data_IF_119372831320
#
_entry.id   IF_119372831320
#
_cell.length_a   1.000
_cell.length_b   1.000
_cell.length_c   1.000
_cell.angle_alpha   90.00
_cell.angle_beta   90.00
_cell.angle_gamma   90.00
#
_symmetry.space_group_name_H-M   'P 1'
#
loop_
_entity.id
_entity.type
_entity.pdbx_description
1 polymer ?
#
# COMPACT_ATOMS: atom_id res chain seq x y z
N UNK A 1 62.27 3.86 -27.08
CA UNK A 1 60.94 3.14 -26.79
C UNK A 1 59.99 4.08 -26.12
N UNK A 2 59.55 5.33 -26.46
CA UNK A 2 58.45 6.06 -25.92
C UNK A 2 56.60 4.85 -25.86
N UNK A 3 56.82 4.91 -24.99
CA UNK A 3 55.37 4.55 -23.90
C UNK A 3 54.58 5.51 -24.13
N UNK A 4 53.37 5.54 -24.96
CA UNK A 4 52.81 6.93 -24.96
C UNK A 4 51.25 6.04 -24.25
N UNK A 5 51.26 6.23 -22.56
CA UNK A 5 50.15 5.93 -22.04
C UNK A 5 48.96 6.10 -22.26
N UNK A 6 48.13 6.21 -23.14
CA UNK A 6 46.78 6.86 -23.73
C UNK A 6 45.73 6.20 -22.46
N UNK A 7 45.78 6.20 -21.40
CA UNK A 7 44.63 6.03 -19.99
C UNK A 7 43.31 7.59 -20.17
N UNK A 8 43.04 7.58 -21.62
CA UNK A 8 42.25 8.35 -21.15
C UNK A 8 40.95 7.74 -20.80
N UNK A 9 40.97 7.67 -19.36
CA UNK A 9 39.53 7.14 -18.69
C UNK A 9 38.44 8.12 -19.40
N UNK A 10 38.05 7.64 -20.43
CA UNK A 10 36.78 8.35 -20.36
C UNK A 10 35.84 6.75 -20.12
N UNK A 11 35.07 7.37 -18.83
CA UNK A 11 34.14 6.46 -18.48
C UNK A 11 33.17 6.39 -19.07
N UNK A 12 32.88 5.51 -20.24
CA UNK A 12 31.86 5.11 -21.66
C UNK A 12 30.63 5.11 -20.21
N UNK A 13 29.88 6.43 -19.51
CA UNK A 13 28.89 5.62 -19.05
C UNK A 13 28.10 4.83 -19.59
N UNK A 14 27.79 3.92 -19.15
CA UNK A 14 26.91 2.50 -20.13
C UNK A 14 25.45 2.89 -19.66
N UNK A 15 25.70 3.70 -20.94
CA UNK A 15 23.64 3.92 -20.91
C UNK A 15 22.93 2.81 -21.41
N UNK A 16 21.87 2.71 -19.59
CA UNK A 16 20.92 1.00 -19.47
C UNK A 16 20.28 1.10 -20.89
N UNK A 17 20.01 0.06 -21.59
CA UNK A 17 19.21 0.92 -22.67
C UNK A 17 17.87 1.11 -21.91
N UNK A 18 17.15 1.68 -21.35
CA UNK A 18 16.58 1.80 -20.29
C UNK A 18 16.65 3.21 -20.11
N UNK A 19 17.92 3.84 -19.90
CA UNK A 19 18.74 5.54 -19.86
C UNK A 19 18.23 6.00 -21.07
N UNK A 20 18.73 5.36 -22.25
CA UNK A 20 18.87 6.30 -23.20
C UNK A 20 17.09 5.93 -23.82
N UNK A 21 15.94 5.10 -23.74
CA UNK A 21 14.60 5.46 -23.74
C UNK A 21 13.93 6.67 -22.90
N UNK A 22 14.39 6.53 -21.71
CA UNK A 22 14.01 7.77 -20.30
C UNK A 22 14.76 8.93 -21.04
N UNK A 23 15.65 8.82 -21.25
CA UNK A 23 16.28 10.35 -21.77
C UNK A 23 15.37 11.03 -23.35
N UNK A 24 14.75 9.97 -24.05
CA UNK A 24 13.95 9.78 -25.01
C UNK A 24 12.64 10.41 -25.12
N UNK A 25 12.38 10.25 -23.94
CA UNK A 25 10.96 10.75 -23.33
C UNK A 25 10.84 11.60 -22.12
N UNK A 26 11.93 11.73 -22.11
CA UNK A 26 11.49 13.02 -20.84
C UNK A 26 11.61 12.34 -19.57
N UNK A 27 11.63 11.41 -19.08
CA UNK A 27 10.77 10.57 -17.85
C UNK A 27 12.24 9.67 -17.07
N UNK A 28 12.00 9.43 -16.02
CA UNK A 28 13.27 8.56 -15.33
C UNK A 28 13.39 7.54 -15.54
N UNK A 29 14.69 6.88 -15.47
CA UNK A 29 14.70 5.31 -15.73
C UNK A 29 13.65 4.86 -14.55
N UNK A 30 13.17 4.70 -13.58
CA UNK A 30 12.72 4.44 -12.58
C UNK A 30 11.02 4.45 -13.41
N UNK A 31 10.60 5.10 -13.55
CA UNK A 31 8.76 5.61 -14.51
C UNK A 31 9.00 4.22 -15.96
N UNK A 32 10.11 4.51 -16.41
CA UNK A 32 10.05 3.05 -17.73
C UNK A 32 10.36 1.73 -16.97
N UNK A 33 10.81 1.65 -16.09
CA UNK A 33 10.83 -0.15 -15.21
C UNK A 33 9.61 0.18 -14.96
N UNK A 34 8.96 0.97 -14.28
CA UNK A 34 7.55 0.49 -13.87
C UNK A 34 6.65 0.49 -14.98
N UNK A 35 6.62 1.14 -16.15
CA UNK A 35 5.74 1.07 -17.47
C UNK A 35 6.23 -0.23 -18.20
N UNK A 36 7.44 -0.61 -17.77
CA UNK A 36 7.92 -2.64 -18.22
C UNK A 36 7.49 -3.40 -17.54
N UNK A 37 6.85 -2.69 -15.90
CA UNK A 37 6.65 -4.24 -15.19
C UNK A 37 4.83 -4.10 -15.19
N UNK A 38 4.19 -2.85 -15.27
CA UNK A 38 2.74 -2.83 -15.79
C UNK A 38 1.83 -3.35 -16.99
N UNK A 39 2.86 -3.15 -17.94
CA UNK A 39 2.93 -3.92 -19.20
C UNK A 39 2.97 -5.25 -19.23
N UNK A 40 3.22 -6.28 -18.26
CA UNK A 40 3.02 -7.26 -17.83
C UNK A 40 1.45 -8.02 -17.07
N UNK A 41 0.86 -6.94 -16.54
CA UNK A 41 -0.53 -6.96 -16.90
C UNK A 41 -1.71 -7.56 -17.73
N UNK A 42 -2.30 -8.35 -17.03
CA UNK A 42 -3.25 -8.92 -18.06
C UNK A 42 -4.14 -7.59 -18.86
N UNK A 43 -4.32 -7.47 -19.51
CA UNK A 43 -5.41 -6.56 -20.16
C UNK A 43 -6.68 -5.96 -19.36
N UNK A 44 -6.97 -7.00 -18.35
CA UNK A 44 -8.32 -6.97 -17.67
C UNK A 44 -8.20 -5.56 -16.53
N UNK A 45 -6.66 -6.22 -15.76
CA UNK A 45 -6.41 -5.37 -15.22
C UNK A 45 -5.80 -4.05 -15.11
N UNK A 46 -5.34 -4.01 -16.51
CA UNK A 46 -4.37 -2.57 -16.86
C UNK A 46 -5.48 -1.19 -17.32
N UNK A 47 -6.53 -2.38 -17.48
CA UNK A 47 -7.98 -1.60 -18.08
C UNK A 47 -8.68 -1.33 -16.72
N UNK A 48 -8.48 -1.65 -15.38
CA UNK A 48 -9.16 -0.83 -13.89
C UNK A 48 -8.50 -0.26 -13.57
N UNK A 49 -6.72 -0.11 -13.84
CA UNK A 49 -5.66 0.25 -13.61
C UNK A 49 -5.81 1.75 -13.49
N UNK A 50 -5.97 1.70 -15.02
CA UNK A 50 -6.76 2.69 -16.07
C UNK A 50 -7.53 3.53 -16.01
N UNK A 51 -8.78 2.92 -15.70
CA UNK A 51 -10.11 3.47 -15.23
C UNK A 51 -10.94 3.94 -14.46
N UNK A 52 -9.91 2.74 -12.80
CA UNK A 52 -10.75 2.89 -11.79
C UNK A 52 -9.09 2.75 -10.87
N UNK A 53 -8.67 3.60 -10.70
CA UNK A 53 -7.54 3.38 -9.98
C UNK A 53 -7.68 3.66 -8.45
N UNK A 54 -8.82 3.89 -8.14
CA UNK A 54 -10.02 3.74 -6.57
C UNK A 54 -9.89 2.51 -5.99
N UNK A 55 -9.73 1.09 -7.50
CA UNK A 55 -10.09 -0.42 -6.92
C UNK A 55 -8.94 -1.13 -6.91
N UNK A 56 -8.13 -0.35 -8.34
CA UNK A 56 -6.69 -1.06 -8.17
C UNK A 56 -5.87 -0.07 -8.68
N UNK A 57 -5.02 0.27 -7.28
CA UNK A 57 -3.83 1.43 -7.65
C UNK A 57 -2.89 0.96 -8.23
N UNK A 58 -1.78 2.12 -8.46
CA UNK A 58 -0.48 1.45 -9.05
C UNK A 58 0.08 0.56 -8.03
N UNK A 59 0.36 0.88 -7.04
CA UNK A 59 1.37 0.23 -5.98
C UNK A 59 1.17 -1.22 -6.16
N UNK A 60 -0.61 -1.44 -6.20
CA UNK A 60 -0.70 -3.12 -5.92
C UNK A 60 -0.83 -3.64 -7.30
N UNK A 61 -1.36 -3.14 -8.53
CA UNK A 61 -0.49 -3.03 -9.82
C UNK A 61 1.05 -3.60 -9.95
N UNK A 62 1.68 -3.04 -9.41
CA UNK A 62 3.17 -2.97 -9.13
C UNK A 62 3.41 -4.38 -8.86
N UNK A 63 2.27 -5.19 -7.80
CA UNK A 63 2.84 -6.06 -7.14
C UNK A 63 2.19 -7.52 -7.60
N UNK A 64 1.07 -6.76 -8.12
CA UNK A 64 0.23 -8.26 -8.85
C UNK A 64 1.27 -8.67 -10.42
N UNK A 65 1.51 -7.67 -11.18
CA UNK A 65 2.43 -7.73 -12.63
C UNK A 65 3.94 -9.31 -12.32
N UNK A 66 4.21 -9.62 -11.06
CA UNK A 66 5.29 -10.35 -10.79
C UNK A 66 4.99 -11.79 -10.71
N UNK A 67 3.41 -12.00 -10.88
CA UNK A 67 2.61 -12.78 -10.99
C UNK A 67 2.21 -13.19 -12.83
N UNK A 68 1.68 -14.60 -12.94
CA UNK A 68 1.83 -14.68 -14.45
C UNK A 68 0.29 -14.82 -14.38
N UNK A 69 -0.12 -14.96 -15.40
CA UNK A 69 -1.51 -14.50 -16.23
C UNK A 69 -2.96 -15.34 -15.41
N UNK A 70 -2.39 -16.59 -15.17
CA UNK A 70 -3.17 -17.17 -14.53
C UNK A 70 -3.71 -17.00 -13.05
N UNK A 71 -2.96 -16.42 -11.77
CA UNK A 71 -2.43 -16.06 -10.91
C UNK A 71 -3.35 -14.91 -11.25
N UNK A 72 -3.18 -13.66 -11.88
CA UNK A 72 -3.85 -12.49 -11.88
C UNK A 72 -4.69 -12.46 -12.29
N UNK A 73 -5.56 -13.62 -12.79
CA UNK A 73 -6.71 -13.67 -13.13
C UNK A 73 -7.73 -13.53 -11.48
N UNK A 74 -7.34 -13.80 -10.78
CA UNK A 74 -7.67 -14.13 -9.44
C UNK A 74 -8.31 -12.64 -8.53
N UNK A 75 -7.20 -11.61 -9.05
CA UNK A 75 -7.60 -10.42 -8.71
C UNK A 75 -8.26 -9.72 -9.15
N UNK A 76 -8.95 -9.81 -10.76
CA UNK A 76 -10.23 -9.56 -11.61
C UNK A 76 -10.77 -9.33 -10.45
N UNK A 77 -11.58 -10.91 -10.01
CA UNK A 77 -12.59 -10.86 -9.13
C UNK A 77 -12.78 -10.21 -7.93
N UNK A 78 -11.53 -10.38 -7.68
CA UNK A 78 -11.53 -9.08 -6.24
C UNK A 78 -11.96 -7.58 -6.61
N UNK A 79 -11.63 -7.17 -7.38
CA UNK A 79 -11.71 -5.55 -8.20
C UNK A 79 -13.02 -5.80 -8.26
N UNK A 80 -13.80 -6.52 -8.67
CA UNK A 80 -15.10 -6.57 -9.48
C UNK A 80 -16.16 -6.57 -7.84
N UNK A 81 -15.59 -6.93 -6.84
CA UNK A 81 -16.38 -6.70 -5.64
C UNK A 81 -16.48 -5.26 -5.45
N UNK A 82 -18.04 -4.78 -4.93
CA UNK A 82 -18.90 -3.43 -4.93
C UNK A 82 -18.47 -3.02 -3.82
N UNK A 83 -17.52 -1.67 -3.66
CA UNK A 83 -17.07 -1.29 -2.27
C UNK A 83 -15.59 -1.60 -1.96
N UNK A 84 -15.25 -2.43 -2.88
CA UNK A 84 -13.91 -3.20 -2.01
C UNK A 84 -12.57 -2.74 -3.00
N UNK A 85 -11.47 -2.12 -2.63
CA UNK A 85 -10.27 -1.45 -3.46
C UNK A 85 -9.30 -2.40 -2.51
N UNK A 86 -8.87 -3.15 -3.69
CA UNK A 86 -7.33 -3.53 -3.20
C UNK A 86 -5.94 -2.56 -2.85
N UNK A 87 -5.89 -2.41 -1.50
CA UNK A 87 -4.74 -1.94 -0.96
C UNK A 87 -3.41 -2.57 -0.73
N UNK A 88 -2.51 -2.04 -0.87
CA UNK A 88 -1.13 -2.20 -0.58
C UNK A 88 -0.93 -3.06 0.16
N UNK A 89 -1.26 -2.97 1.72
CA UNK A 89 -0.87 -4.25 2.43
C UNK A 89 -1.80 -5.40 2.33
N UNK A 90 -2.58 -5.52 1.61
CA UNK A 90 -3.27 -6.61 1.47
C UNK A 90 -2.95 -7.57 0.29
N UNK A 91 -2.15 -6.67 -0.91
CA UNK A 91 -1.74 -7.13 -1.83
C UNK A 91 -0.33 -7.61 -1.56
N UNK A 92 0.58 -7.37 -0.69
CA UNK A 92 1.78 -7.45 -0.30
C UNK A 92 1.71 -8.90 1.00
N UNK A 93 0.81 -9.09 1.42
CA UNK A 93 0.53 -10.04 2.36
C UNK A 93 0.20 -11.36 1.87
N UNK A 94 -0.89 -11.00 0.57
CA UNK A 94 -0.96 -12.23 -0.73
C UNK A 94 0.03 -12.48 -1.35
N UNK A 95 0.89 -11.98 -1.71
CA UNK A 95 2.43 -11.89 -1.89
C UNK A 95 3.36 -12.32 -1.16
N UNK A 96 2.99 -12.42 0.09
CA UNK A 96 4.27 -13.60 1.10
C UNK A 96 3.70 -14.44 1.18
N UNK A 97 2.27 -15.08 1.41
CA UNK A 97 1.72 -16.27 1.25
C UNK A 97 1.60 -16.63 -0.17
N UNK A 98 1.60 -16.35 -1.15
CA UNK A 98 1.24 -16.84 -2.01
C UNK A 98 2.59 -16.33 -3.25
N UNK A 99 4.01 -16.72 -3.14
CA UNK A 99 4.92 -15.50 -3.97
C UNK A 99 4.92 -16.28 -5.42
N UNK A 100 4.86 -14.93 -6.18
CA UNK A 100 4.93 -14.74 -7.07
C UNK A 100 6.34 -16.18 -8.30
N UNK A 101 6.49 -16.36 -9.76
CA UNK A 101 5.50 -16.11 -10.59
C UNK A 101 4.07 -17.08 -10.30
N UNK A 102 4.45 -17.84 -10.29
CA UNK A 102 2.93 -19.10 -9.99
C UNK A 102 2.31 -19.69 -8.82
N UNK A 103 1.12 -19.46 -8.64
CA UNK A 103 0.71 -19.26 -6.99
C UNK A 103 -0.98 -19.95 -7.84
N UNK A 104 -1.45 -20.55 -7.26
CA UNK A 104 -2.74 -20.98 -7.09
C UNK A 104 -3.51 -20.47 -6.51
N UNK A 105 -4.88 -19.68 -7.53
CA UNK A 105 -6.03 -19.00 -7.70
C UNK A 105 -6.58 -19.24 -6.09
N UNK A 106 -6.98 -20.22 -5.64
CA UNK A 106 -7.74 -20.75 -4.76
C UNK A 106 -6.76 -20.49 -2.93
N UNK A 107 -5.97 -20.44 -3.27
CA UNK A 107 -4.14 -20.37 -1.78
C UNK A 107 -4.19 -18.75 -2.31
N UNK A 108 -3.97 -18.12 -3.87
CA UNK A 108 -5.13 -16.42 -3.57
C UNK A 108 -5.80 -15.84 -2.72
N UNK A 109 -6.99 -16.59 -2.68
CA UNK A 109 -8.25 -16.13 -2.16
C UNK A 109 -8.15 -15.90 -0.74
N UNK A 110 -7.96 -17.34 -0.70
CA UNK A 110 -8.16 -18.02 0.89
C UNK A 110 -7.10 -16.53 1.45
N UNK A 111 -6.16 -16.35 0.92
CA UNK A 111 -4.62 -15.94 1.67
C UNK A 111 -5.27 -14.47 1.48
N UNK A 112 -6.25 -13.50 0.61
CA UNK A 112 -7.49 -12.90 0.85
C UNK A 112 -8.16 -12.69 1.69
N UNK A 113 -9.13 -13.60 1.79
CA UNK A 113 -10.00 -13.75 2.79
C UNK A 113 -9.44 -13.45 4.42
N UNK A 114 -8.27 -14.29 4.68
CA UNK A 114 -7.16 -14.15 5.47
C UNK A 114 -6.67 -12.57 6.07
N UNK A 115 -6.49 -11.41 5.14
CA UNK A 115 -6.12 -10.21 4.84
C UNK A 115 -7.00 -9.61 5.14
N UNK A 116 -8.66 -9.79 5.28
CA UNK A 116 -9.66 -8.61 4.94
C UNK A 116 -9.88 -9.34 6.56
N UNK A 117 -10.09 -10.50 7.32
CA UNK A 117 -10.70 -10.75 8.62
C UNK A 117 -9.58 -10.34 9.74
N UNK A 118 -8.62 -10.26 9.11
CA UNK A 118 -7.64 -9.59 9.92
C UNK A 118 -7.67 -8.11 10.22
N UNK A 119 -7.72 -7.41 8.75
CA UNK A 119 -8.30 -5.80 8.69
C UNK A 119 -9.63 -5.66 9.23
N UNK A 120 -10.48 -6.48 9.47
CA UNK A 120 -11.54 -6.27 10.30
C UNK A 120 -11.78 -6.22 11.71
N UNK A 121 -11.17 -8.00 12.38
CA UNK A 121 -10.73 -7.44 13.65
C UNK A 121 -9.91 -6.69 14.14
N UNK A 122 -9.16 -5.95 13.51
CA UNK A 122 -8.27 -4.87 14.04
C UNK A 122 -8.65 -3.49 13.80
N UNK A 123 -9.93 -3.26 12.46
CA UNK A 123 -10.91 -1.88 13.28
C UNK A 123 -11.48 -2.39 14.01
N UNK A 124 -12.17 -3.53 14.48
CA UNK A 124 -12.93 -3.93 15.89
C UNK A 124 -12.44 -3.61 16.88
N UNK A 125 -10.82 -3.74 16.83
CA UNK A 125 -9.74 -3.28 18.33
C UNK A 125 -10.41 -1.94 19.27
N UNK A 126 -10.34 -1.41 20.40
CA UNK A 126 -10.48 -0.51 20.50
C UNK A 126 -9.13 0.61 20.49
N UNK A 127 -9.52 1.88 19.62
CA UNK A 127 -8.17 2.56 19.37
C UNK A 127 -7.06 2.47 20.45
N UNK A 128 -5.81 2.21 20.47
CA UNK A 128 -4.92 2.54 21.29
C UNK A 128 -4.74 3.65 22.18
N UNK A 129 -5.00 5.07 21.20
CA UNK A 129 -4.87 6.20 21.89
C UNK A 129 -6.07 6.88 21.21
N UNK A 130 -6.86 7.45 22.65
CA UNK A 130 -7.82 8.68 22.29
C UNK A 130 -7.25 9.57 22.09
N UNK A 131 -7.04 10.91 21.06
CA UNK A 131 -7.07 12.01 20.66
C UNK A 131 -8.09 13.10 20.39
N UNK A 132 -7.77 14.19 21.30
CA UNK A 132 -9.23 15.04 21.10
C UNK A 132 -8.29 15.67 20.93
N UNK A 133 -9.00 16.78 19.53
CA UNK A 133 -9.00 18.14 19.19
C UNK A 133 -8.47 19.37 20.56
N UNK A 134 -7.35 19.39 20.79
CA UNK A 134 -6.92 20.50 21.96
C UNK A 134 -7.67 22.06 21.68
N UNK A 135 -8.28 22.41 20.55
CA UNK A 135 -8.29 23.78 20.88
C UNK A 135 -9.55 23.78 21.19
N UNK A 136 -10.79 22.48 20.47
CA UNK A 136 -12.21 22.03 21.26
C UNK A 136 -12.21 22.15 22.77
N UNK A 137 -11.44 22.02 23.01
CA UNK A 137 -11.29 21.65 24.98
C UNK A 137 -10.24 22.51 25.67
N UNK A 138 -9.68 23.61 24.91
CA UNK A 138 -8.82 24.73 25.33
C UNK A 138 -10.21 25.15 26.54
N UNK A 139 -10.65 25.65 26.49
CA UNK A 139 -11.55 26.54 27.17
C UNK A 139 -11.96 25.55 28.87
N UNK A 140 -12.06 24.43 28.63
CA UNK A 140 -12.08 23.40 30.14
C UNK A 140 -11.00 22.83 30.40
N UNK A 141 -9.79 22.67 29.57
CA UNK A 141 -8.49 22.57 30.07
C UNK A 141 -7.63 23.16 30.98
N UNK A 142 -7.57 24.69 30.69
CA UNK A 142 -7.37 25.57 31.68
C UNK A 142 -7.61 25.45 33.14
N UNK A 143 -8.58 24.77 33.63
CA UNK A 143 -9.00 25.03 34.75
C UNK A 143 -8.58 23.34 35.69
N UNK A 144 -7.66 22.32 34.82
CA UNK A 144 -7.01 21.41 35.54
C UNK A 144 -5.42 21.81 35.33
N UNK A 145 -4.71 21.45 36.62
CA UNK A 145 -3.15 21.48 37.27
C UNK A 145 -2.35 20.32 36.44
N UNK A 146 -3.13 19.06 35.79
CA UNK A 146 -2.58 18.10 35.32
C UNK A 146 -2.82 17.66 34.37
N UNK A 147 -2.76 16.58 33.45
CA UNK A 147 -3.44 15.93 32.75
C UNK A 147 -4.00 14.43 33.60
N UNK A 148 -3.20 13.61 34.62
CA UNK A 148 -3.79 13.04 35.33
C UNK A 148 -5.29 13.61 35.73
N UNK A 149 -5.63 14.99 36.31
CA UNK A 149 -7.07 15.41 36.74
C UNK A 149 -7.87 14.88 35.52
N UNK A 150 -7.65 15.45 34.28
CA UNK A 150 -8.02 15.13 32.92
C UNK A 150 -9.06 13.66 32.80
N UNK A 151 -8.03 12.93 33.07
CA UNK A 151 -7.93 11.47 32.98
C UNK A 151 -8.80 10.52 33.81
N UNK A 152 -8.46 11.60 35.29
CA UNK A 152 -9.34 10.87 36.53
C UNK A 152 -10.84 11.49 36.11
N UNK A 153 -11.04 12.47 35.58
CA UNK A 153 -11.91 13.63 35.50
C UNK A 153 -13.32 12.60 34.24
N UNK A 154 -12.46 12.03 33.59
CA UNK A 154 -13.07 11.22 31.87
C UNK A 154 -13.30 10.11 32.57
N UNK A 155 -12.51 9.37 33.07
CA UNK A 155 -12.23 7.76 33.76
C UNK A 155 -13.96 7.80 34.56
N UNK A 156 -14.00 8.72 35.47
CA UNK A 156 -15.37 9.19 36.16
C UNK A 156 -16.67 9.14 35.41
N UNK A 157 -16.56 10.35 34.32
CA UNK A 157 -17.10 10.45 33.45
C UNK A 157 -17.90 8.87 32.56
N UNK A 158 -16.76 8.35 32.28
CA UNK A 158 -17.06 7.18 31.56
C UNK A 158 -17.83 6.07 32.32
N UNK A 159 -17.50 6.05 33.31
CA UNK A 159 -18.09 4.87 34.73
C UNK A 159 -19.68 5.05 35.00
N UNK A 160 -20.08 6.65 35.25
CA UNK A 160 -21.23 6.99 35.40
C UNK A 160 -21.95 6.94 34.15
N UNK A 161 -21.49 6.87 33.04
CA UNK A 161 -22.79 6.46 31.71
C UNK A 161 -22.50 4.90 31.83
N UNK A 162 -21.69 4.54 31.88
CA UNK A 162 -22.13 2.87 31.99
C UNK A 162 -22.40 2.07 33.16
N UNK A 163 -22.66 3.22 34.15
CA UNK A 163 -23.84 2.32 35.04
C UNK A 163 -25.12 2.70 34.90
N UNK A 164 -25.65 3.48 34.14
CA UNK A 164 -27.01 4.02 33.37
C UNK A 164 -27.56 3.55 32.23
N UNK A 165 -27.17 2.53 31.63
CA UNK A 165 -27.23 1.52 30.86
C UNK A 165 -28.28 0.42 31.54
N UNK A 166 -29.80 0.53 31.07
CA UNK A 166 -30.25 -0.76 31.90
C UNK A 166 -30.04 -2.30 30.70
#
# INVERSE_FOLDING_TARGET
GFRTDLTSGESRQKYSARGIVAEFFGVTEYEIRKAVKLAQLIPPLAEIVENEPKKLNLACADLIADYDESAQTAFIEMCQIDGYALNKQTTAFIQAQCPPPSADQQAIYAAWREAREKATSRAAAPPKKLSFDRKRFAPYLSKFKSDKEIEDLFLEFLRQRSSVQP
#
